data_IF_833022518873
#
_entry.id   IF_833022518873
#
_cell.length_a   1.000
_cell.length_b   1.000
_cell.length_c   1.000
_cell.angle_alpha   90.00
_cell.angle_beta   90.00
_cell.angle_gamma   90.00
#
_symmetry.space_group_name_H-M   'P 1'
#
loop_
_entity.id
_entity.type
_entity.pdbx_description
1 polymer ?
#
# COMPACT_ATOMS: atom_id res chain seq x y z
N UNK A 1 71.87 58.95 -10.49
CA UNK A 1 71.46 57.28 -11.40
C UNK A 1 70.51 57.31 -10.04
N UNK A 2 69.22 57.19 -10.71
CA UNK A 2 68.31 56.61 -9.94
C UNK A 2 67.12 55.64 -10.46
N UNK A 3 67.01 54.78 -10.03
CA UNK A 3 66.56 53.48 -10.34
C UNK A 3 64.89 53.58 -10.08
N UNK A 4 64.66 53.59 -10.74
CA UNK A 4 62.47 53.58 -10.12
C UNK A 4 62.32 52.19 -9.59
N UNK A 5 61.57 52.39 -8.60
CA UNK A 5 61.14 50.43 -8.12
C UNK A 5 59.70 50.97 -8.76
N UNK A 6 59.35 50.45 -9.51
CA UNK A 6 57.88 50.13 -10.04
C UNK A 6 56.94 48.66 -9.38
N UNK A 7 56.06 49.47 -8.24
CA UNK A 7 55.35 48.53 -7.07
C UNK A 7 54.48 47.54 -8.30
N UNK A 8 54.39 46.41 -8.40
CA UNK A 8 53.22 45.69 -8.92
C UNK A 8 52.48 44.83 -7.80
N UNK A 9 51.34 45.90 -7.83
CA UNK A 9 50.38 45.47 -6.92
C UNK A 9 49.37 43.94 -7.74
N UNK A 10 49.58 42.82 -6.70
CA UNK A 10 49.19 41.84 -7.17
C UNK A 10 47.55 41.83 -6.98
N UNK A 11 46.50 41.74 -7.63
CA UNK A 11 45.45 41.81 -7.02
C UNK A 11 45.00 40.03 -7.21
N UNK A 12 44.64 39.54 -5.55
CA UNK A 12 44.32 38.33 -5.65
C UNK A 12 42.76 38.39 -5.78
N UNK A 13 42.16 37.91 -6.71
CA UNK A 13 40.76 37.70 -7.27
C UNK A 13 40.23 36.42 -6.16
N UNK A 14 39.57 37.00 -5.09
CA UNK A 14 38.93 35.52 -4.28
C UNK A 14 38.19 35.02 -4.91
N UNK A 15 38.02 33.75 -5.59
CA UNK A 15 36.93 32.89 -6.30
C UNK A 15 36.53 32.66 -4.64
N UNK A 16 35.17 33.07 -4.43
CA UNK A 16 34.29 32.72 -3.74
C UNK A 16 33.48 31.29 -4.47
N UNK A 17 34.00 30.17 -4.39
CA UNK A 17 33.48 29.14 -4.76
C UNK A 17 32.47 28.87 -3.78
N UNK A 18 31.06 28.67 -4.05
CA UNK A 18 30.06 28.74 -3.53
C UNK A 18 29.59 27.23 -3.94
N UNK A 19 30.21 26.58 -2.93
CA UNK A 19 30.05 25.14 -3.45
C UNK A 19 28.53 24.90 -2.51
N UNK A 20 27.82 24.55 -3.35
CA UNK A 20 26.50 24.68 -3.47
C UNK A 20 26.43 23.15 -2.40
N UNK A 21 26.17 23.43 -1.26
CA UNK A 21 26.04 21.83 -0.70
C UNK A 21 25.03 21.59 -1.40
N UNK A 22 25.40 20.13 -1.52
CA UNK A 22 24.38 18.81 -2.47
C UNK A 22 23.71 18.42 -1.18
N UNK A 23 22.93 19.18 -0.44
CA UNK A 23 21.92 18.26 0.81
C UNK A 23 22.13 16.87 0.22
N UNK A 24 22.48 16.27 1.36
CA UNK A 24 22.95 14.40 0.75
C UNK A 24 21.27 14.22 0.88
N UNK A 25 20.66 13.46 0.07
CA UNK A 25 19.50 12.96 0.22
C UNK A 25 19.19 11.89 1.50
N UNK A 26 18.13 12.50 2.52
CA UNK A 26 17.89 11.50 3.04
C UNK A 26 17.85 9.82 3.09
N UNK A 27 18.02 8.92 3.44
CA UNK A 27 18.10 7.97 3.31
C UNK A 27 16.53 7.23 4.40
N UNK A 28 15.59 6.47 3.24
CA UNK A 28 14.58 5.73 3.53
C UNK A 28 14.36 4.54 3.01
N UNK A 29 13.93 3.85 4.10
CA UNK A 29 14.05 2.01 3.61
C UNK A 29 12.18 1.89 4.09
N UNK A 30 11.39 1.58 2.70
CA UNK A 30 10.36 1.21 2.73
C UNK A 30 9.84 -0.44 2.31
N UNK A 31 9.41 -0.87 3.56
CA UNK A 31 8.96 -2.34 3.59
C UNK A 31 7.44 -2.74 2.80
N UNK A 32 7.28 -2.99 1.79
CA UNK A 32 6.20 -3.39 0.76
C UNK A 32 5.53 -4.77 0.67
N UNK A 33 4.54 -4.75 1.45
CA UNK A 33 4.05 -6.07 1.21
C UNK A 33 3.29 -6.94 0.20
N UNK A 34 4.41 -6.89 -0.67
CA UNK A 34 4.05 -7.52 -2.04
C UNK A 34 3.79 -6.62 -3.10
N UNK A 35 5.01 -6.12 -3.68
CA UNK A 35 5.46 -4.85 -4.77
C UNK A 35 4.95 -5.43 -6.21
N UNK A 36 4.12 -6.81 -6.58
CA UNK A 36 3.59 -7.32 -7.44
C UNK A 36 2.26 -6.79 -7.85
N UNK A 37 1.32 -6.33 -6.54
CA UNK A 37 0.29 -5.75 -6.60
C UNK A 37 -0.05 -4.58 -7.00
N UNK A 38 -1.06 -4.25 -8.05
CA UNK A 38 -1.72 -2.95 -7.74
C UNK A 38 -1.70 -2.08 -6.52
N UNK A 39 -2.16 -2.97 -5.48
CA UNK A 39 -2.63 -2.01 -4.26
C UNK A 39 -1.38 -1.47 -4.02
N UNK A 40 -0.08 -1.54 -4.60
CA UNK A 40 0.84 -0.49 -3.73
C UNK A 40 1.97 -0.11 -5.18
N UNK A 41 0.93 -0.36 -6.10
CA UNK A 41 1.76 0.36 -7.45
C UNK A 41 2.28 2.04 -7.12
N UNK A 42 1.32 2.77 -6.68
CA UNK A 42 1.58 4.55 -6.42
C UNK A 42 3.44 4.45 -5.53
N UNK A 43 4.23 3.46 -4.93
CA UNK A 43 5.07 3.07 -4.08
C UNK A 43 5.90 2.89 -5.15
N UNK A 44 5.76 1.86 -5.88
CA UNK A 44 6.60 1.42 -6.73
C UNK A 44 6.96 2.69 -7.59
N UNK A 45 5.57 2.90 -8.44
CA UNK A 45 5.85 3.84 -9.22
C UNK A 45 6.50 5.21 -9.13
N UNK A 46 6.53 5.68 -7.65
CA UNK A 46 6.83 6.74 -7.64
C UNK A 46 8.45 6.72 -7.61
N UNK A 47 8.87 5.51 -7.32
CA UNK A 47 10.67 5.10 -7.44
C UNK A 47 10.81 5.39 -9.32
N UNK A 48 9.77 4.76 -9.88
CA UNK A 48 9.94 5.01 -11.50
C UNK A 48 9.97 5.68 -12.08
N UNK A 49 9.66 6.77 -11.52
CA UNK A 49 9.18 8.25 -11.78
C UNK A 49 10.24 9.26 -11.34
N UNK A 50 10.69 8.86 -10.64
CA UNK A 50 11.91 9.43 -9.50
C UNK A 50 10.95 10.78 -8.45
N UNK A 51 10.20 10.52 -8.48
CA UNK A 51 9.34 11.42 -7.37
C UNK A 51 10.11 11.34 -6.12
N UNK A 52 10.43 10.22 -5.55
CA UNK A 52 11.50 10.36 -4.03
C UNK A 52 12.53 11.00 -4.42
N UNK A 53 13.37 10.95 -5.25
CA UNK A 53 14.70 11.96 -5.71
C UNK A 53 13.79 13.35 -5.95
N UNK A 54 13.12 13.62 -6.55
CA UNK A 54 12.11 15.20 -6.60
C UNK A 54 12.35 15.37 -5.48
N UNK A 55 12.12 14.62 -4.52
CA UNK A 55 11.51 14.79 -2.94
C UNK A 55 12.60 14.84 -1.81
N UNK A 56 14.40 15.05 -2.90
CA UNK A 56 15.17 14.85 -1.86
C UNK A 56 15.30 13.74 -1.18
N UNK A 57 15.10 12.51 -1.21
CA UNK A 57 15.00 10.95 -0.72
C UNK A 57 15.61 10.05 -1.70
N UNK A 58 16.53 9.86 -0.93
CA UNK A 58 17.31 7.90 -1.37
C UNK A 58 16.01 7.08 -0.58
N UNK A 59 15.38 6.47 -1.29
CA UNK A 59 14.25 5.49 -1.01
C UNK A 59 14.62 4.20 -1.63
N UNK A 60 14.81 3.36 -0.53
CA UNK A 60 14.91 1.47 -0.66
C UNK A 60 13.61 1.12 -0.62
N UNK A 61 13.55 0.15 -1.38
CA UNK A 61 11.90 -0.45 -1.17
C UNK A 61 12.20 -2.34 -1.09
N UNK A 62 11.77 -2.44 -0.50
CA UNK A 62 12.14 -3.67 0.44
C UNK A 62 10.73 -4.80 0.03
N UNK A 63 10.71 -5.82 -0.73
CA UNK A 63 9.56 -6.57 -1.28
C UNK A 63 9.20 -7.64 -0.05
N UNK A 64 8.32 -7.50 0.53
CA UNK A 64 8.13 -8.87 1.48
C UNK A 64 6.78 -9.71 0.71
N UNK A 65 6.42 -10.36 1.40
CA UNK A 65 5.58 -11.42 0.51
C UNK A 65 4.10 -10.76 1.25
N UNK A 66 3.97 -10.37 2.34
CA UNK A 66 2.34 -9.77 3.01
C UNK A 66 2.74 -8.48 3.63
N UNK A 67 1.65 -8.14 3.78
CA UNK A 67 2.00 -6.34 4.51
C UNK A 67 1.83 -6.96 6.12
N UNK A 68 1.98 -8.12 6.61
CA UNK A 68 2.14 -8.39 8.02
C UNK A 68 3.68 -8.68 8.35
N UNK A 69 4.31 -9.14 6.97
CA UNK A 69 5.86 -9.36 6.97
C UNK A 69 6.12 -7.85 6.88
N UNK A 70 5.96 -6.88 6.23
CA UNK A 70 6.15 -5.47 5.90
C UNK A 70 6.29 -4.62 7.28
N UNK A 71 5.33 -5.04 8.39
CA UNK A 71 5.21 -4.34 9.35
C UNK A 71 5.98 -4.55 10.22
N UNK A 72 5.93 -6.30 10.15
CA UNK A 72 7.43 -6.70 10.79
C UNK A 72 8.50 -6.42 10.93
N UNK A 73 9.06 -5.98 9.68
CA UNK A 73 9.94 -5.42 9.19
C UNK A 73 10.46 -3.84 9.35
N UNK A 74 9.52 -2.79 9.79
CA UNK A 74 9.09 -1.83 10.36
C UNK A 74 9.74 -1.98 12.22
N UNK A 75 8.65 -2.91 12.60
CA UNK A 75 8.79 -3.16 14.31
C UNK A 75 10.11 -3.58 14.90
N UNK A 76 10.61 -4.02 13.60
CA UNK A 76 11.64 -5.01 14.24
C UNK A 76 13.35 -3.78 13.56
N UNK A 77 12.89 -3.17 13.05
CA UNK A 77 13.71 -1.69 13.20
C UNK A 77 14.65 -2.13 11.75
N UNK A 78 14.06 -2.79 10.37
CA UNK A 78 14.63 -3.04 9.72
C UNK A 78 14.46 -2.28 8.29
N UNK A 79 13.65 -1.45 8.75
CA UNK A 79 12.51 -0.44 7.64
C UNK A 79 11.80 0.39 8.83
N UNK A 80 11.85 1.46 7.92
CA UNK A 80 11.57 3.05 8.12
C UNK A 80 9.97 3.00 8.09
N UNK A 81 9.32 2.61 7.08
CA UNK A 81 7.89 3.22 6.96
C UNK A 81 7.58 1.73 5.98
N UNK A 82 6.27 1.23 6.43
CA UNK A 82 5.25 0.50 5.41
C UNK A 82 4.74 1.13 4.53
N UNK A 83 4.78 0.29 3.13
CA UNK A 83 3.64 0.23 2.10
C UNK A 83 2.89 -0.69 2.32
N UNK A 84 1.73 -0.56 3.06
CA UNK A 84 0.29 -1.52 3.61
C UNK A 84 -1.17 -1.28 3.70
N UNK A 85 -1.76 -1.71 4.19
CA UNK A 85 -3.15 -1.00 4.60
C UNK A 85 -3.16 -0.36 5.88
N UNK A 86 -3.85 0.01 5.91
CA UNK A 86 -4.35 1.45 6.89
C UNK A 86 -4.92 0.26 8.28
N UNK A 87 -5.34 -0.97 7.88
CA UNK A 87 -6.29 -1.27 8.87
C UNK A 87 -5.02 -2.18 10.23
N UNK A 88 -3.95 -2.20 9.46
CA UNK A 88 -3.01 -2.45 10.12
C UNK A 88 -2.53 -1.27 11.49
N UNK A 89 -2.63 -0.22 11.12
CA UNK A 89 -2.46 0.69 12.19
C UNK A 89 -3.57 0.89 13.43
N UNK A 90 -4.81 0.10 13.24
CA UNK A 90 -5.58 -0.13 13.80
C UNK A 90 -5.62 -1.56 14.81
N UNK A 91 -5.24 -2.50 14.26
CA UNK A 91 -4.74 -3.84 14.57
C UNK A 91 -3.75 -3.33 15.66
N UNK A 92 -2.93 -2.53 15.50
CA UNK A 92 -1.99 -2.31 16.60
C UNK A 92 -2.25 -1.63 17.45
N UNK A 93 -3.14 -0.50 17.65
CA UNK A 93 -3.87 0.46 18.35
C UNK A 93 -4.68 -0.51 19.38
N UNK A 94 -5.18 -1.34 19.35
CA UNK A 94 -5.83 -2.26 20.23
C UNK A 94 -4.12 -3.09 21.29
N UNK A 95 -3.35 -3.15 20.50
CA UNK A 95 -1.99 -3.63 21.52
C UNK A 95 -1.27 -2.75 22.09
N UNK A 96 -1.56 -1.59 22.11
CA UNK A 96 -0.86 -0.31 22.64
C UNK A 96 0.35 -0.04 21.63
N UNK A 97 0.35 -0.08 20.78
CA UNK A 97 1.33 0.18 19.29
C UNK A 97 1.39 1.46 18.96
N UNK A 98 1.13 2.69 18.88
CA UNK A 98 1.35 3.89 17.95
C UNK A 98 2.07 3.74 16.93
N UNK A 99 1.02 3.30 15.91
CA UNK A 99 1.33 3.65 14.58
C UNK A 99 0.89 4.75 13.72
N UNK A 100 1.15 5.68 12.50
CA UNK A 100 0.25 6.52 12.14
C UNK A 100 0.22 6.09 10.70
N UNK A 101 -0.63 6.22 9.85
CA UNK A 101 -0.88 6.33 8.12
C UNK A 101 -0.93 8.07 8.16
N UNK A 102 0.24 8.20 6.64
CA UNK A 102 0.48 9.85 6.67
C UNK A 102 -0.24 10.32 5.61
N UNK A 103 -0.32 9.76 4.72
CA UNK A 103 -0.67 9.85 3.03
C UNK A 103 -1.73 8.38 2.87
N UNK A 104 -2.73 8.27 2.30
CA UNK A 104 -3.61 7.14 1.95
C UNK A 104 -3.45 7.46 0.48
N UNK A 105 -3.34 5.93 -0.43
CA UNK A 105 -3.52 5.62 -1.84
C UNK A 105 -4.35 5.12 -2.41
N UNK A 106 -5.01 4.12 -1.70
CA UNK A 106 -5.94 3.70 -1.95
C UNK A 106 -7.21 4.01 -1.48
N UNK A 107 -8.57 4.24 -2.24
CA UNK A 107 -10.23 4.81 -1.29
C UNK A 107 -10.78 3.92 -0.82
N UNK A 108 -10.75 2.35 -1.39
CA UNK A 108 -10.94 1.26 -1.38
C UNK A 108 -10.09 0.23 -1.65
N UNK A 109 -10.12 -0.82 -0.66
CA UNK A 109 -8.94 -1.98 -0.66
C UNK A 109 -8.99 -3.08 -1.72
N UNK A 110 -9.69 -2.94 -2.41
CA UNK A 110 -9.64 -3.83 -3.80
C UNK A 110 -9.51 -5.77 -3.01
N UNK A 111 -10.00 -5.83 -2.23
CA UNK A 111 -9.71 -7.18 -1.65
C UNK A 111 -10.81 -8.46 -2.49
N UNK A 112 -10.75 -9.30 -3.24
CA UNK A 112 -11.65 -10.53 -4.02
C UNK A 112 -11.21 -11.48 -2.82
N UNK A 113 -12.22 -12.04 -2.51
CA UNK A 113 -12.18 -13.67 -2.16
C UNK A 113 -13.12 -14.16 -3.26
N UNK A 114 -12.28 -15.31 -3.94
CA UNK A 114 -11.95 -16.38 -4.85
C UNK A 114 -11.61 -17.89 -4.73
N UNK A 115 -12.78 -18.38 -5.47
CA UNK A 115 -12.67 -19.73 -5.35
C UNK A 115 -11.77 -20.87 -6.29
N UNK A 116 -10.71 -21.46 -6.17
CA UNK A 116 -9.88 -21.84 -6.89
C UNK A 116 -10.95 -22.63 -7.68
N UNK A 117 -10.52 -22.34 -9.51
CA UNK A 117 -10.82 -23.29 -10.39
C UNK A 117 -11.17 -24.69 -9.98
N UNK A 118 -10.13 -25.66 -9.32
CA UNK A 118 -10.48 -26.81 -8.95
C UNK A 118 -11.26 -27.18 -8.12
N UNK A 119 -12.58 -26.46 -7.54
CA UNK A 119 -13.21 -26.32 -6.35
C UNK A 119 -14.21 -25.65 -6.60
N UNK A 120 -15.26 -25.07 -7.34
CA UNK A 120 -16.06 -24.02 -8.09
C UNK A 120 -17.02 -25.07 -7.39
N UNK A 121 -17.14 -26.64 -7.90
CA UNK A 121 -18.39 -27.52 -7.64
C UNK A 121 -18.77 -27.55 -6.30
N UNK A 122 -17.48 -27.83 -5.45
CA UNK A 122 -17.92 -27.97 -3.90
C UNK A 122 -18.28 -26.67 -3.40
N UNK A 123 -17.62 -25.26 -3.61
CA UNK A 123 -17.38 -24.03 -2.91
C UNK A 123 -18.29 -23.28 -3.67
N UNK A 124 -20.28 -22.85 -3.05
CA UNK A 124 -20.53 -21.71 -3.82
C UNK A 124 -21.02 -20.61 -3.26
N UNK A 125 -20.60 -20.82 -1.77
CA UNK A 125 -20.58 -19.75 -0.78
C UNK A 125 -19.68 -19.44 0.63
N UNK A 126 -19.12 -18.76 1.12
CA UNK A 126 -18.07 -18.16 2.15
C UNK A 126 -18.44 -19.19 3.36
N UNK A 127 -19.87 -19.74 3.39
CA UNK A 127 -20.16 -20.69 4.63
C UNK A 127 -19.53 -22.24 3.70
N UNK A 128 -19.06 -22.37 2.71
CA UNK A 128 -18.48 -24.07 2.29
C UNK A 128 -17.32 -23.79 2.76
N UNK A 129 -16.57 -22.79 2.87
CA UNK A 129 -14.79 -22.50 3.52
C UNK A 129 -14.50 -22.92 4.65
N UNK A 130 -15.50 -23.45 5.77
CA UNK A 130 -15.34 -24.37 6.85
C UNK A 130 -14.58 -25.66 6.64
N UNK A 131 -13.52 -26.08 6.72
CA UNK A 131 -12.38 -26.94 7.16
C UNK A 131 -11.71 -27.02 5.60
N UNK A 132 -11.74 -25.84 5.14
CA UNK A 132 -10.63 -25.54 3.98
C UNK A 132 -9.22 -24.87 3.91
N UNK A 133 -8.95 -25.12 3.27
CA UNK A 133 -7.80 -24.48 3.34
C UNK A 133 -7.75 -22.97 2.38
N UNK A 134 -7.85 -21.65 2.71
CA UNK A 134 -7.74 -20.38 2.40
C UNK A 134 -6.60 -19.39 2.12
N UNK A 135 -6.16 -19.44 1.22
CA UNK A 135 -4.81 -18.61 1.04
C UNK A 135 -5.34 -17.09 1.21
N UNK A 136 -4.12 -16.55 1.62
CA UNK A 136 -3.84 -15.08 1.91
C UNK A 136 -2.48 -15.12 1.75
N UNK A 137 -2.21 -13.53 1.70
CA UNK A 137 -0.78 -12.91 1.50
C UNK A 137 0.28 -13.47 2.12
N UNK A 138 -0.30 -13.11 3.70
CA UNK A 138 0.41 -14.18 4.83
C UNK A 138 -0.36 -13.63 6.20
N UNK A 139 -0.67 -14.92 6.68
CA UNK A 139 -1.34 -14.50 8.00
C UNK A 139 -0.93 -13.18 9.07
N UNK A 140 -2.07 -12.69 9.38
CA UNK A 140 -2.03 -10.99 10.19
C UNK A 140 -1.94 -10.14 9.21
N UNK A 141 -2.11 -10.46 7.68
CA UNK A 141 -1.60 -9.19 6.78
C UNK A 141 -3.69 -8.53 6.58
N UNK A 142 -3.75 -7.56 5.51
CA UNK A 142 -5.31 -7.33 5.67
C UNK A 142 -5.93 -8.63 4.70
N UNK A 143 -4.85 -9.37 4.42
CA UNK A 143 -6.40 -10.63 3.38
C UNK A 143 -6.91 -11.54 4.64
N UNK A 144 -5.84 -11.74 5.33
CA UNK A 144 -6.06 -12.87 6.29
C UNK A 144 -7.39 -11.82 7.46
N UNK A 145 -7.29 -10.51 7.73
CA UNK A 145 -8.44 -9.87 8.00
C UNK A 145 -9.39 -9.71 7.74
N UNK A 146 -9.43 -9.48 6.45
CA UNK A 146 -10.86 -9.45 5.45
C UNK A 146 -11.68 -11.46 5.27
N UNK A 147 -10.71 -12.27 5.25
CA UNK A 147 -11.24 -13.29 5.31
C UNK A 147 -11.92 -13.66 6.61
N UNK A 148 -11.35 -13.45 7.86
CA UNK A 148 -11.70 -13.40 8.86
C UNK A 148 -13.26 -12.32 9.58
N UNK A 149 -13.31 -11.49 8.62
CA UNK A 149 -14.27 -10.26 8.80
C UNK A 149 -15.32 -11.29 8.58
N UNK A 150 -15.17 -12.00 7.20
CA UNK A 150 -16.12 -12.35 5.99
C UNK A 150 -16.75 -14.07 6.49
N UNK A 151 -15.55 -14.70 7.25
CA UNK A 151 -16.33 -16.13 8.05
C UNK A 151 -16.96 -15.43 9.21
N UNK A 152 -17.23 -14.43 10.12
CA UNK A 152 -17.86 -14.37 10.82
C UNK A 152 -19.13 -13.60 10.58
N UNK A 153 -19.06 -12.56 9.72
CA UNK A 153 -20.08 -12.07 9.37
C UNK A 153 -21.18 -13.21 8.98
N UNK A 154 -20.60 -14.78 8.31
CA UNK A 154 -21.47 -15.58 7.73
C UNK A 154 -21.84 -16.60 9.15
N UNK A 155 -21.11 -16.48 10.16
CA UNK A 155 -21.41 -17.18 11.47
C UNK A 155 -20.55 -18.50 11.57
N UNK A 156 -19.33 -18.52 10.93
CA UNK A 156 -18.04 -19.31 11.04
C UNK A 156 -17.10 -18.61 11.86
N UNK A 157 -16.75 -20.07 12.77
CA UNK A 157 -15.51 -19.39 13.80
C UNK A 157 -13.89 -19.61 12.65
N UNK A 158 -13.53 -18.53 12.72
CA UNK A 158 -12.16 -18.30 11.62
C UNK A 158 -10.84 -19.60 11.96
N UNK A 159 -11.13 -20.01 13.49
CA UNK A 159 -10.43 -21.37 13.28
C UNK A 159 -10.45 -22.63 12.86
N UNK A 160 -11.57 -22.78 12.38
CA UNK A 160 -12.49 -23.43 11.31
C UNK A 160 -11.70 -23.75 10.23
N UNK A 161 -11.12 -22.34 9.68
CA UNK A 161 -10.28 -22.50 8.44
C UNK A 161 -8.87 -22.76 8.52
N UNK A 162 -8.09 -23.33 7.20
CA UNK A 162 -6.67 -23.27 7.53
C UNK A 162 -6.06 -22.13 6.40
N UNK A 163 -6.09 -21.19 7.43
CA UNK A 163 -4.90 -20.23 6.64
C UNK A 163 -3.56 -20.58 6.07
N UNK A 164 -3.13 -20.65 4.73
CA UNK A 164 -1.94 -20.40 4.33
C UNK A 164 -1.84 -18.88 3.30
N UNK A 165 -0.46 -18.73 4.20
CA UNK A 165 0.32 -18.03 3.53
C UNK A 165 0.89 -18.03 1.96
N UNK A 166 0.66 -17.05 0.86
CA UNK A 166 0.92 -17.79 -0.66
C UNK A 166 1.43 -16.75 -1.25
N UNK A 167 1.31 -15.89 -0.52
CA UNK A 167 1.60 -14.06 -0.88
C UNK A 167 1.19 -13.64 -1.81
N UNK A 168 1.57 -12.34 -2.85
CA UNK A 168 0.54 -11.97 -3.47
C UNK A 168 0.87 -12.29 -4.90
N UNK A 169 0.52 -11.85 -5.84
CA UNK A 169 1.02 -12.35 -7.47
C UNK A 169 1.14 -13.46 -8.28
N UNK A 170 2.23 -13.93 -8.64
CA UNK A 170 2.39 -15.44 -9.43
C UNK A 170 2.44 -16.14 -8.69
N UNK A 171 2.70 -16.25 -7.30
CA UNK A 171 2.74 -16.97 -6.50
C UNK A 171 0.94 -17.48 -6.12
N UNK A 172 0.18 -16.72 -5.53
CA UNK A 172 -1.17 -17.15 -5.14
C UNK A 172 -1.93 -17.66 -6.12
N UNK A 173 -1.57 -16.89 -7.59
CA UNK A 173 -2.33 -17.51 -9.11
C UNK A 173 -1.85 -19.11 -9.29
N UNK A 174 -0.66 -19.42 -9.12
CA UNK A 174 0.00 -20.59 -9.12
C UNK A 174 -0.80 -22.14 -7.77
N UNK A 175 -0.83 -21.38 -6.90
CA UNK A 175 -1.28 -21.52 -6.13
C UNK A 175 -2.91 -22.47 -6.07
N UNK A 176 -3.52 -21.09 -6.43
CA UNK A 176 -5.22 -21.19 -7.24
C UNK A 176 -5.32 -22.20 -7.78
N UNK A 177 -4.44 -22.26 -9.38
CA UNK A 177 -4.72 -23.05 -10.64
C UNK A 177 -4.27 -24.53 -9.94
N UNK A 178 -3.16 -24.78 -9.64
CA UNK A 178 -2.72 -26.08 -8.92
C UNK A 178 -3.66 -26.55 -7.86
N UNK A 179 -4.19 -26.40 -7.35
CA UNK A 179 -5.75 -26.68 -6.13
C UNK A 179 -4.88 -26.59 -4.82
N UNK A 180 -3.91 -26.26 -4.57
CA UNK A 180 -2.73 -26.13 -3.39
C UNK A 180 -4.01 -25.66 -1.90
N UNK A 181 -4.80 -25.12 -2.46
CA UNK A 181 -5.74 -24.05 -1.80
C UNK A 181 -7.13 -24.02 -2.23
N UNK A 182 -7.84 -24.17 -1.47
CA UNK A 182 -9.56 -24.24 -2.09
C UNK A 182 -10.05 -22.86 -2.46
N UNK A 183 -9.71 -21.50 -1.71
CA UNK A 183 -9.96 -20.41 -2.33
C UNK A 183 -8.75 -19.43 -1.82
N UNK A 184 -9.15 -18.15 -2.13
CA UNK A 184 -7.74 -17.20 -1.66
C UNK A 184 -8.64 -15.65 -1.88
N UNK A 185 -7.78 -14.96 -0.99
CA UNK A 185 -8.17 -13.62 -0.74
C UNK A 185 -6.97 -13.28 -1.77
N UNK A 186 -7.43 -12.60 -2.75
CA UNK A 186 -6.47 -11.85 -3.66
C UNK A 186 -6.92 -10.64 -4.10
N UNK A 187 -5.84 -10.14 -4.63
CA UNK A 187 -5.91 -8.39 -5.16
C UNK A 187 -5.65 -8.70 -6.53
N UNK A 188 -5.67 -7.58 -7.84
CA UNK A 188 -5.43 -7.23 -8.82
C UNK A 188 -3.94 -7.22 -9.03
N UNK A 189 -2.75 -7.43 -9.53
CA UNK A 189 -3.83 -8.39 -11.02
C UNK A 189 -3.78 -9.80 -10.74
N UNK A 190 -3.67 -10.43 -9.91
CA UNK A 190 -3.68 -11.59 -9.87
C UNK A 190 -5.34 -12.18 -10.21
N UNK A 191 -5.91 -11.56 -9.51
CA UNK A 191 -7.47 -11.92 -10.03
C UNK A 191 -7.96 -11.51 -11.65
N UNK A 192 -7.79 -10.38 -12.27
CA UNK A 192 -7.59 -10.35 -13.28
C UNK A 192 -7.01 -11.96 -14.50
N UNK A 193 -5.57 -11.69 -13.76
CA UNK A 193 -4.89 -13.01 -14.41
C UNK A 193 -5.87 -14.38 -14.28
N UNK A 194 -6.22 -14.61 -13.17
CA UNK A 194 -6.99 -15.83 -13.08
C UNK A 194 -8.37 -15.43 -13.97
N UNK A 195 -9.19 -14.70 -13.71
CA UNK A 195 -10.95 -14.21 -14.66
C UNK A 195 -10.30 -14.33 -16.08
N UNK A 196 -8.95 -13.92 -16.89
CA UNK A 196 -8.56 -14.83 -17.99
C UNK A 196 -8.39 -15.94 -18.26
N UNK A 197 -8.05 -16.74 -17.47
CA UNK A 197 -7.60 -18.38 -17.64
C UNK A 197 -8.89 -18.83 -17.32
N UNK A 198 -9.93 -18.49 -16.65
CA UNK A 198 -10.94 -19.03 -16.05
C UNK A 198 -12.34 -18.39 -15.66
N UNK A 199 -12.72 -18.22 -16.97
CA UNK A 199 -14.05 -17.26 -17.51
C UNK A 199 -15.25 -17.28 -16.35
N UNK A 200 -15.28 -18.66 -15.94
CA UNK A 200 -16.12 -19.18 -15.00
C UNK A 200 -15.53 -19.44 -13.07
N UNK A 201 -14.96 -18.04 -13.46
CA UNK A 201 -13.72 -18.09 -12.13
C UNK A 201 -14.90 -17.81 -10.35
N UNK A 202 -15.06 -18.54 -9.54
CA UNK A 202 -16.17 -17.68 -8.55
C UNK A 202 -15.82 -17.01 -7.83
N UNK A 203 -16.03 -15.78 -7.54
CA UNK A 203 -16.17 -15.04 -6.61
C UNK A 203 -16.75 -14.90 -5.58
N UNK A 204 -16.54 -15.10 -4.27
CA UNK A 204 -17.34 -15.19 -3.01
C UNK A 204 -17.69 -13.47 -2.69
N UNK A 205 -16.61 -13.10 -2.36
CA UNK A 205 -16.81 -11.63 -2.12
C UNK A 205 -16.11 -10.73 -2.91
N UNK A 206 -16.23 -9.55 -2.99
CA UNK A 206 -15.51 -8.17 -3.85
C UNK A 206 -15.23 -7.16 -3.43
N UNK A 207 -14.61 -6.22 -3.23
CA UNK A 207 -14.52 -4.71 -2.98
C UNK A 207 -13.44 -4.17 -4.13
N UNK A 208 -13.55 -4.28 -5.43
CA UNK A 208 -12.88 -3.83 -6.44
C UNK A 208 -13.51 -2.29 -6.88
N UNK A 209 -14.65 -2.42 -6.32
CA UNK A 209 -15.56 -0.91 -6.60
C UNK A 209 -15.76 -0.13 -5.39
N UNK A 210 -16.28 1.02 -5.29
CA UNK A 210 -16.82 1.76 -4.02
C UNK A 210 -18.06 1.17 -3.65
N UNK A 211 -18.58 0.94 -4.72
CA UNK A 211 -20.07 0.40 -4.39
C UNK A 211 -20.50 -0.66 -3.49
N UNK A 212 -18.99 -2.08 -4.14
CA UNK A 212 -18.91 -3.40 -3.52
C UNK A 212 -18.86 -3.22 -2.32
N UNK A 213 -17.39 -2.48 -1.93
CA UNK A 213 -16.93 -1.85 -0.59
C UNK A 213 -17.60 -1.66 0.63
N UNK A 214 -18.65 -1.07 -0.04
CA UNK A 214 -20.01 -0.58 1.15
C UNK A 214 -21.19 -1.83 1.20
N UNK A 215 -21.19 -1.98 0.39
CA UNK A 215 -21.97 -3.62 0.57
C UNK A 215 -21.47 -4.73 1.41
N UNK A 216 -19.89 -5.15 1.08
CA UNK A 216 -19.38 -5.19 2.00
C UNK A 216 -18.82 -5.31 3.62
N UNK A 217 -18.53 -4.00 3.53
CA UNK A 217 -18.23 -3.36 4.83
C UNK A 217 -19.33 -2.22 5.97
N UNK A 218 -20.34 -2.39 4.93
CA UNK A 218 -21.51 -1.20 5.31
C UNK A 218 -20.61 0.34 5.72
N UNK A 219 -19.94 0.56 4.91
CA UNK A 219 -19.29 1.95 4.57
C UNK A 219 -17.92 2.29 4.09
N UNK A 220 -17.34 3.00 3.68
CA UNK A 220 -15.90 3.33 3.21
C UNK A 220 -15.33 2.54 3.86
N UNK A 221 -13.76 2.07 3.52
CA UNK A 221 -12.62 0.86 3.55
C UNK A 221 -11.21 1.43 2.82
N UNK A 222 -11.00 2.29 3.58
CA UNK A 222 -9.38 3.01 2.95
C UNK A 222 -8.30 1.96 3.26
N UNK A 223 -7.83 1.48 1.84
CA UNK A 223 -6.69 0.08 1.47
C UNK A 223 -5.46 0.85 1.48
N UNK A 224 -4.49 0.97 0.84
CA UNK A 224 -3.04 0.94 1.08
C UNK A 224 -2.43 2.56 1.34
N UNK A 225 -2.06 2.58 2.34
CA UNK A 225 -1.18 3.86 2.75
C UNK A 225 0.21 3.63 3.40
N UNK A 226 1.31 4.92 2.94
CA UNK A 226 2.02 5.19 3.88
C UNK A 226 1.93 4.94 5.33
N UNK A 227 2.43 4.76 6.43
CA UNK A 227 2.63 4.50 7.35
C UNK A 227 3.76 3.84 8.59
N UNK A 228 3.87 4.64 9.75
CA UNK A 228 5.07 4.63 10.29
C UNK A 228 4.89 4.44 11.85
N UNK A 229 5.67 4.05 12.27
CA UNK A 229 5.15 4.24 14.10
C UNK A 229 5.76 6.58 14.21
N UNK A 230 4.50 6.24 15.32
CA UNK A 230 4.38 7.94 15.80
C UNK A 230 5.57 8.47 16.08
N UNK A 231 6.58 7.57 16.71
CA UNK A 231 8.25 8.52 17.04
C UNK A 231 8.95 8.46 16.10
N UNK A 232 8.72 7.62 15.22
CA UNK A 232 9.55 8.00 13.84
C UNK A 232 8.87 9.14 12.96
N UNK A 233 7.61 9.46 12.66
CA UNK A 233 7.16 10.25 12.37
C UNK A 233 7.36 11.66 12.75
N UNK A 234 7.19 11.38 13.96
CA UNK A 234 7.43 12.52 15.32
C UNK A 234 9.44 12.82 15.23
N UNK A 235 9.90 11.94 14.91
CA UNK A 235 11.28 12.49 14.52
C UNK A 235 11.94 12.68 13.44
N UNK A 236 11.38 12.38 12.17
CA UNK A 236 11.51 12.50 11.04
C UNK A 236 10.32 13.64 10.03
N UNK A 237 9.75 14.38 10.17
CA UNK A 237 8.58 15.05 10.51
C UNK A 237 9.02 15.70 8.24
N UNK A 238 10.31 15.88 7.80
CA UNK A 238 10.58 15.87 6.83
C UNK A 238 11.05 15.05 6.22
N UNK A 239 11.27 13.80 6.33
CA UNK A 239 11.10 12.63 5.60
C UNK A 239 9.70 12.18 5.21
N UNK A 240 8.88 12.23 6.12
CA UNK A 240 6.92 12.36 6.64
C UNK A 240 6.36 12.88 5.04
N UNK A 241 6.89 14.52 4.94
CA UNK A 241 6.47 15.27 4.25
C UNK A 241 6.87 15.27 2.95
N UNK A 242 8.50 14.61 2.84
CA UNK A 242 8.72 14.16 1.39
C UNK A 242 8.32 13.10 0.62
N UNK A 243 7.90 12.27 1.33
CA UNK A 243 7.41 10.69 1.35
C UNK A 243 5.78 11.32 0.81
N UNK A 244 4.99 11.71 1.29
CA UNK A 244 4.19 12.62 1.16
C UNK A 244 3.84 12.95 -0.19
N UNK A 245 4.53 13.90 -0.35
CA UNK A 245 4.94 15.00 -1.66
C UNK A 245 4.84 13.57 -2.99
N UNK A 246 5.69 13.14 -2.71
CA UNK A 246 6.46 11.98 -3.78
C UNK A 246 5.01 11.31 -4.64
N UNK A 247 3.78 10.35 -3.29
CA UNK A 247 3.16 9.27 -3.10
C UNK A 247 2.14 10.77 -4.16
N UNK A 248 1.81 12.19 -3.51
CA UNK A 248 0.58 12.78 -4.25
C UNK A 248 0.98 13.05 -5.91
N UNK A 249 2.49 13.01 -5.82
CA UNK A 249 2.84 13.96 -7.20
C UNK A 249 2.65 12.11 -8.30
N UNK A 250 3.15 11.09 -7.44
CA UNK A 250 2.57 9.88 -8.19
C UNK A 250 1.22 9.72 -8.44
N UNK A 251 0.04 10.13 -7.61
CA UNK A 251 -1.47 9.67 -8.01
C UNK A 251 -1.47 11.03 -8.87
N UNK A 252 -0.88 12.44 -8.95
CA UNK A 252 -1.23 12.82 -9.77
C UNK A 252 -1.31 12.54 -11.34
N UNK A 253 -0.02 11.64 -11.18
CA UNK A 253 0.58 11.48 -12.34
C UNK A 253 -0.30 10.22 -13.19
N UNK A 254 -0.66 9.61 -12.06
CA UNK A 254 -1.17 8.11 -12.76
C UNK A 254 -2.83 8.67 -12.80
N UNK A 255 -3.10 9.31 -12.75
CA UNK A 255 -5.01 10.35 -13.21
C UNK A 255 -3.98 10.61 -14.45
N UNK A 256 -3.33 11.22 -14.52
CA UNK A 256 -3.30 12.04 -15.68
C UNK A 256 -2.93 10.92 -16.85
N UNK A 257 -2.31 9.75 -16.96
CA UNK A 257 -1.88 9.10 -17.81
C UNK A 257 -3.09 7.81 -18.20
N UNK A 258 -2.86 7.25 -19.17
CA UNK A 258 -3.15 6.29 -19.56
C UNK A 258 -2.80 4.79 -19.23
N UNK A 259 -3.45 3.44 -18.58
CA UNK A 259 -3.38 2.56 -18.20
C UNK A 259 -1.66 1.34 -18.86
N UNK A 260 -1.63 2.03 -19.92
CA UNK A 260 -0.63 1.75 -21.05
C UNK A 260 0.53 2.36 -20.70
N UNK A 261 0.97 4.05 -20.40
CA UNK A 261 1.72 4.06 -20.24
C UNK A 261 2.16 3.90 -18.68
N UNK A 262 1.40 3.80 -17.97
CA UNK A 262 1.42 3.32 -16.43
C UNK A 262 2.61 1.63 -16.28
N UNK A 263 1.87 1.12 -17.56
CA UNK A 263 2.46 -0.06 -17.63
C UNK A 263 3.86 -0.04 -18.17
N UNK A 264 4.37 1.04 -19.22
CA UNK A 264 5.67 1.02 -19.54
C UNK A 264 6.65 1.66 -18.43
N UNK A 265 6.12 2.25 -17.30
CA UNK A 265 7.08 2.74 -16.41
C UNK A 265 7.58 1.45 -15.64
N UNK A 266 7.13 0.49 -15.21
CA UNK A 266 6.38 -0.37 -15.06
C UNK A 266 7.79 -1.31 -14.95
N UNK A 267 8.90 -1.83 -13.63
CA UNK A 267 9.35 -3.16 -14.11
C UNK A 267 8.96 -3.98 -14.43
N UNK A 268 9.40 -4.95 -15.88
CA UNK A 268 9.57 -5.49 -16.38
C UNK A 268 9.27 -7.11 -15.73
N UNK A 269 9.88 -7.46 -14.70
CA UNK A 269 9.43 -8.21 -13.46
C UNK A 269 7.93 -8.25 -12.76
N UNK A 270 7.75 -6.95 -12.34
CA UNK A 270 6.32 -6.65 -12.36
C UNK A 270 4.65 -7.01 -13.23
N UNK A 271 5.44 -6.53 -14.24
CA UNK A 271 4.43 -6.29 -15.42
C UNK A 271 4.26 -7.79 -15.99
N UNK A 272 5.26 -8.95 -15.92
CA UNK A 272 5.35 -10.02 -16.12
C UNK A 272 5.41 -10.10 -17.51
N UNK A 273 4.95 -10.98 -18.45
CA UNK A 273 5.13 -11.50 -19.70
C UNK A 273 4.16 -11.09 -20.63
N UNK A 274 2.44 -11.11 -19.91
CA UNK A 274 0.95 -10.93 -20.51
C UNK A 274 1.17 -9.36 -20.26
N UNK A 275 1.47 -8.41 -21.35
CA UNK A 275 1.53 -7.17 -20.75
C UNK A 275 -0.27 -6.96 -20.83
N UNK A 276 -0.86 -7.26 -21.73
CA UNK A 276 -2.38 -7.05 -21.80
C UNK A 276 -3.17 -7.29 -20.87
N UNK A 277 -2.75 -7.97 -20.10
CA UNK A 277 -3.55 -8.33 -18.96
C UNK A 277 -3.01 -7.73 -17.64
N UNK A 278 -1.76 -7.19 -17.63
CA UNK A 278 -1.34 -5.86 -16.59
C UNK A 278 -2.07 -4.72 -16.89
N UNK A 279 -2.04 -4.52 -18.46
CA UNK A 279 -2.90 -3.40 -18.85
C UNK A 279 -4.67 -3.38 -18.36
N UNK A 280 -5.05 -4.73 -18.45
CA UNK A 280 -6.55 -5.07 -18.26
C UNK A 280 -6.59 -4.83 -16.87
N UNK A 281 -5.82 -5.48 -16.29
CA UNK A 281 -5.47 -5.24 -14.41
C UNK A 281 -5.67 -3.83 -14.01
N UNK A 282 -4.70 -3.02 -14.55
CA UNK A 282 -4.32 -1.40 -14.18
C UNK A 282 -5.81 -0.55 -14.59
N UNK A 283 -6.57 -1.22 -15.81
CA UNK A 283 -8.17 -0.24 -16.15
C UNK A 283 -8.85 -0.10 -14.83
N UNK A 284 -8.94 -1.61 -14.12
CA UNK A 284 -10.03 -1.87 -12.88
C UNK A 284 -9.38 -1.33 -12.19
N UNK A 285 -7.68 -0.91 -11.76
CA UNK A 285 -7.61 -0.68 -10.84
C UNK A 285 -7.17 0.71 -10.45
N UNK A 286 -7.12 1.52 -11.72
CA UNK A 286 -6.66 3.00 -11.72
C UNK A 286 -7.68 3.64 -10.51
N UNK A 287 -9.10 3.20 -10.63
CA UNK A 287 -10.33 4.74 -9.78
C UNK A 287 -10.18 3.84 -8.64
N UNK A 288 -9.81 2.76 -8.18
CA UNK A 288 -9.49 2.85 -6.36
C UNK A 288 -7.98 3.66 -6.11
N UNK A 289 -7.29 4.54 -6.85
CA UNK A 289 -6.38 5.41 -5.85
C UNK A 289 -7.40 6.57 -5.46
N UNK A 290 -6.50 7.21 -4.57
CA UNK A 290 -6.76 8.27 -4.08
C UNK A 290 -6.66 9.74 -5.19
N UNK A 291 -7.43 10.98 -5.43
CA UNK A 291 -7.22 11.65 -5.99
C UNK A 291 -6.51 13.36 -5.03
N UNK A 292 -6.85 12.76 -3.65
CA UNK A 292 -6.20 13.75 -2.75
C UNK A 292 -5.18 13.06 -1.46
N UNK A 293 -4.97 11.87 -1.25
CA UNK A 293 -4.19 11.37 -0.48
C UNK A 293 -4.55 10.96 1.23
N UNK A 294 -5.74 12.09 1.21
CA UNK A 294 -6.29 12.36 2.75
C UNK A 294 -6.73 11.26 3.38
N UNK A 295 -7.31 10.87 4.30
CA UNK A 295 -7.86 10.15 4.92
C UNK A 295 -8.88 10.26 5.44
N UNK A 296 -10.43 9.82 4.76
CA UNK A 296 -11.61 10.05 4.94
C UNK A 296 -11.76 9.28 6.88
N UNK A 297 -12.27 10.49 7.87
CA UNK A 297 -12.44 10.05 9.02
C UNK A 297 -13.31 8.69 9.26
N UNK A 298 -14.85 9.14 8.47
CA UNK A 298 -15.75 8.14 8.27
C UNK A 298 -15.42 6.49 7.55
N UNK A 299 -14.03 6.64 6.58
CA UNK A 299 -13.47 5.50 6.28
C UNK A 299 -12.73 4.62 7.50
N UNK A 300 -11.83 5.50 8.69
CA UNK A 300 -11.45 5.04 9.41
C UNK A 300 -12.04 4.50 10.42
N UNK A 301 -13.31 5.36 10.63
CA UNK A 301 -13.98 4.79 11.58
C UNK A 301 -14.84 3.17 11.07
N UNK A 302 -15.20 3.55 10.17
CA UNK A 302 -15.40 2.11 9.21
C UNK A 302 -14.62 1.12 9.39
N UNK A 303 -13.20 0.95 9.12
CA UNK A 303 -12.10 0.00 9.29
C UNK A 303 -12.47 -0.50 10.76
N UNK A 304 -12.38 0.45 11.89
CA UNK A 304 -12.56 -0.08 13.39
C UNK A 304 -13.71 -0.76 13.60
N UNK A 305 -14.97 -0.53 13.16
CA UNK A 305 -16.33 -0.82 13.18
C UNK A 305 -16.16 -2.37 12.77
N UNK A 306 -15.44 -2.70 11.31
CA UNK A 306 -15.00 -4.15 10.79
C UNK A 306 -14.39 -4.78 11.45
N UNK A 307 -13.11 -4.25 12.18
CA UNK A 307 -12.49 -4.84 12.94
C UNK A 307 -12.79 -5.54 14.53
N UNK A 308 -14.24 -4.50 14.81
CA UNK A 308 -14.66 -4.54 16.17
C UNK A 308 -15.47 -5.90 15.67
N UNK A 309 -16.04 -5.90 14.82
CA UNK A 309 -16.68 -7.33 14.63
C UNK A 309 -16.22 -8.81 14.51
N UNK A 310 -14.46 -8.40 13.91
CA UNK A 310 -13.70 -9.86 13.54
C UNK A 310 -12.83 -10.21 15.28
N UNK A 311 -12.54 -9.13 15.37
CA UNK A 311 -11.23 -9.30 16.64
C UNK A 311 -12.10 -9.08 18.32
N UNK A 312 -11.82 -10.10 18.68
CA UNK A 312 -12.09 -9.32 20.09
C UNK A 312 -11.23 -8.50 20.94
N UNK A 313 -10.13 -8.42 20.42
CA UNK A 313 -9.08 -7.56 21.31
C UNK A 313 -9.80 -6.35 21.29
N UNK A 314 -9.81 -5.68 19.76
CA UNK A 314 -10.22 -4.35 19.00
C UNK A 314 -11.25 -4.48 19.52
N UNK A 315 -12.75 -4.98 20.10
CA UNK A 315 -13.82 -4.69 20.52
C UNK A 315 -13.64 -4.36 21.81
N UNK A 316 -12.84 -4.67 22.48
CA UNK A 316 -12.75 -4.65 24.22
C UNK A 316 -11.71 -3.29 24.34
N UNK A 317 -10.73 -3.16 23.14
CA UNK A 317 -10.08 -1.79 23.18
C UNK A 317 -10.43 -0.49 22.87
N UNK A 318 -10.59 0.27 24.06
CA UNK A 318 -11.40 1.83 23.53
C UNK A 318 -10.48 2.29 22.33
N UNK A 319 -10.57 2.26 21.23
CA UNK A 319 -9.44 2.71 20.14
C UNK A 319 -9.88 4.07 19.68
N UNK A 320 -9.14 4.82 20.16
CA UNK A 320 -9.48 6.62 19.77
C UNK A 320 -8.53 6.32 17.98
N UNK A 321 -9.24 5.96 16.79
CA UNK A 321 -9.36 5.77 15.84
C UNK A 321 -8.31 7.27 15.18
N UNK A 322 -8.89 8.10 15.78
CA UNK A 322 -7.91 9.47 15.01
C UNK A 322 -6.34 10.04 15.34
N UNK A 323 -5.82 8.74 16.56
CA UNK A 323 -4.80 8.86 16.24
C UNK A 323 -3.80 7.83 15.59
N UNK A 324 -4.60 6.65 14.83
CA UNK A 324 -3.93 6.05 13.79
C UNK A 324 -3.65 6.60 12.54
N UNK A 325 -3.83 7.71 11.89
CA UNK A 325 -3.77 8.71 11.17
C UNK A 325 -3.17 10.22 11.23
N UNK A 326 -2.73 10.19 10.11
CA UNK A 326 -2.89 12.57 10.07
C UNK A 326 -3.02 12.90 8.54
N UNK A 327 -3.46 13.79 8.70
CA UNK A 327 -3.47 14.77 7.33
C UNK A 327 -2.68 15.44 7.26
N UNK A 328 -2.18 15.76 8.19
CA UNK A 328 -1.04 17.34 8.66
C UNK A 328 -0.11 17.42 7.03
N UNK A 329 0.95 16.06 6.47
CA UNK A 329 1.68 17.10 5.81
C UNK A 329 0.47 16.80 4.70
N UNK A 330 -0.42 15.75 4.30
CA UNK A 330 -0.87 15.98 2.85
C UNK A 330 -1.47 17.52 2.66
N UNK A 331 -2.03 17.94 3.97
CA UNK A 331 -2.82 19.13 3.80
C UNK A 331 -1.94 20.17 3.57
N UNK A 332 -0.60 20.08 4.26
CA UNK A 332 0.66 20.51 4.34
C UNK A 332 1.15 20.71 2.83
N UNK A 333 1.28 19.92 2.13
CA UNK A 333 1.39 19.49 0.50
C UNK A 333 0.47 20.70 -0.26
N UNK A 334 -1.00 20.56 -0.01
CA UNK A 334 -1.71 21.19 -0.60
C UNK A 334 -1.93 23.22 -0.65
N UNK A 335 -0.87 23.20 0.67
CA UNK A 335 -0.70 24.54 0.63
C UNK A 335 0.08 25.35 -0.11
N UNK A 336 1.21 24.51 0.39
CA UNK A 336 2.76 24.32 -0.78
C UNK A 336 3.20 24.43 -2.27
N UNK A 337 1.73 23.57 -2.96
CA UNK A 337 1.62 23.34 -4.44
C UNK A 337 0.68 24.46 -5.10
N UNK A 338 -0.15 25.27 -4.14
CA UNK A 338 -0.95 26.44 -4.86
C UNK A 338 -2.17 25.94 -5.04
N UNK A 339 -2.59 24.39 -5.41
CA UNK A 339 -3.75 24.28 -5.86
C UNK A 339 -5.10 24.24 -4.64
N UNK A 340 -5.22 25.86 -4.27
CA UNK A 340 -6.34 26.00 -3.03
C UNK A 340 -7.76 25.28 -4.05
N UNK A 341 -7.94 24.34 -3.18
CA UNK A 341 -9.57 24.11 -3.17
C UNK A 341 -10.26 23.96 -4.80
#
# INVERSE_FOLDING_TARGET
MKAGFKSIVAALAAIVLTAGAASAQSKVTIAIGGGACLCYLPTVLAKQLGEYDKAGLSVELVDLKGGSDALKAVLGGSADVVSGYFDHTVNLAAKKQEMQSFVVYDRYPGLVLAVSPNHTASIKSIKDLAGKKVGVSAPGSSTDFFLKYLLKKNGIDPNNVSVIGVGLGATAVAAMQQGQIEAAVMLDPAVTILQAAHSDLRILSDTRTEHDTRDVFGGDYPGGALYATTAWITAHPKEAQSLTNAILGTLAWIHAHSAEEIAYKMPPNIVGKDKAQYVAALKNTIPMYSTTGLMDPKGADAVLAVFSTSSPDVAKANIDVTRTYTNAFVEQAAKTSGVAK
#
